data_IF_705324178766
#
_entry.id   IF_705324178766
#
_cell.length_a   1.000
_cell.length_b   1.000
_cell.length_c   1.000
_cell.angle_alpha   90.00
_cell.angle_beta   90.00
_cell.angle_gamma   90.00
#
_symmetry.space_group_name_H-M   'P 1'
#
loop_
_entity.id
_entity.type
_entity.pdbx_description
1 polymer ?
#
# COMPACT_ATOMS: atom_id res chain seq x y z
N UNK A 1 -5.56 -20.30 -7.88
CA UNK A 1 -5.65 -18.93 -7.71
C UNK A 1 -7.16 -18.45 -7.34
N UNK A 2 -7.20 -17.24 -6.65
CA UNK A 2 -8.53 -16.73 -6.10
C UNK A 2 -8.72 -15.72 -7.45
N UNK A 3 -9.93 -15.48 -7.54
CA UNK A 3 -10.36 -14.14 -8.65
C UNK A 3 -9.83 -12.89 -8.00
N UNK A 4 -8.97 -12.66 -9.58
CA UNK A 4 -8.48 -10.82 -9.32
C UNK A 4 -9.58 -9.91 -8.99
N UNK A 5 -9.24 -9.26 -7.97
CA UNK A 5 -10.16 -7.86 -7.49
C UNK A 5 -9.52 -6.88 -8.48
N UNK A 6 -10.24 -5.62 -9.03
CA UNK A 6 -10.38 -4.58 -9.25
C UNK A 6 -9.18 -3.46 -9.12
N UNK A 7 -8.71 -3.76 -8.03
CA UNK A 7 -7.77 -3.39 -6.80
C UNK A 7 -6.45 -3.70 -7.36
N UNK A 8 -6.24 -5.46 -8.00
CA UNK A 8 -5.03 -6.00 -7.91
C UNK A 8 -4.10 -5.39 -8.76
N UNK A 9 -2.54 -5.25 -8.87
CA UNK A 9 -2.15 -4.63 -9.58
C UNK A 9 -1.75 -6.23 -11.31
N UNK A 10 -2.10 -5.01 -12.02
CA UNK A 10 -1.33 -6.11 -13.20
C UNK A 10 -0.02 -6.55 -12.68
N UNK A 11 0.50 -7.49 -14.43
CA UNK A 11 1.91 -8.07 -14.13
C UNK A 11 2.56 -6.80 -14.44
N UNK A 12 2.57 -6.20 -15.62
CA UNK A 12 3.62 -4.52 -15.88
C UNK A 12 3.29 -4.35 -14.72
N UNK A 13 2.39 -3.52 -13.68
CA UNK A 13 2.44 -2.76 -12.56
C UNK A 13 3.37 -3.31 -11.28
N UNK A 14 2.98 -4.51 -11.41
CA UNK A 14 3.97 -5.23 -10.03
C UNK A 14 5.25 -5.41 -10.57
N UNK A 15 5.82 -5.48 -11.88
CA UNK A 15 6.94 -5.57 -12.15
C UNK A 15 8.22 -3.93 -12.01
N UNK A 16 7.09 -3.20 -11.77
CA UNK A 16 7.51 -1.65 -11.61
C UNK A 16 7.98 -2.11 -9.96
N UNK A 17 7.56 -2.16 -9.08
CA UNK A 17 7.45 -2.34 -7.65
C UNK A 17 8.62 -3.33 -7.07
N UNK A 18 8.25 -4.49 -7.78
CA UNK A 18 8.88 -5.96 -7.47
C UNK A 18 10.62 -5.69 -6.98
N UNK A 19 11.28 -4.98 -7.87
CA UNK A 19 12.13 -4.99 -7.05
C UNK A 19 12.51 -3.82 -6.13
N UNK A 20 11.71 -3.27 -5.50
CA UNK A 20 11.44 -2.73 -3.86
C UNK A 20 11.90 -3.98 -3.07
N UNK A 21 10.96 -4.84 -3.38
CA UNK A 21 10.74 -6.38 -1.96
C UNK A 21 12.25 -7.30 -2.15
N UNK A 22 12.78 -7.13 -2.76
CA UNK A 22 14.01 -8.16 -2.66
C UNK A 22 14.87 -8.54 -1.66
N UNK A 23 15.17 -7.37 -1.01
CA UNK A 23 15.63 -7.53 0.36
C UNK A 23 14.70 -8.27 1.55
N UNK A 24 13.68 -7.85 1.17
CA UNK A 24 12.70 -9.04 2.27
C UNK A 24 12.45 -10.47 2.56
N UNK A 25 12.99 -11.04 3.58
CA UNK A 25 12.85 -12.43 3.75
C UNK A 25 11.30 -12.61 3.00
N UNK A 26 11.75 -14.05 2.72
CA UNK A 26 10.84 -14.73 2.30
C UNK A 26 9.63 -15.20 2.87
N UNK A 27 8.60 -15.39 2.89
CA UNK A 27 7.69 -15.73 3.83
C UNK A 27 6.16 -16.91 3.02
N UNK A 28 5.89 -17.01 3.79
CA UNK A 28 4.68 -18.45 3.20
C UNK A 28 3.82 -17.81 1.95
N UNK A 29 3.36 -16.21 2.74
CA UNK A 29 2.57 -15.61 1.36
C UNK A 29 3.62 -14.80 0.24
N UNK A 30 2.98 -14.48 -0.72
CA UNK A 30 3.73 -14.08 -2.03
C UNK A 30 3.68 -12.40 -1.36
N UNK A 31 4.59 -11.69 -2.09
CA UNK A 31 4.78 -10.07 -1.85
C UNK A 31 3.45 -9.68 -2.25
N UNK A 32 2.91 -9.92 -3.94
CA UNK A 32 2.24 -9.35 -4.58
C UNK A 32 0.70 -9.93 -3.53
N UNK A 33 0.47 -10.97 -3.41
CA UNK A 33 -0.94 -10.99 -2.50
C UNK A 33 -0.79 -10.25 -0.88
N UNK A 34 0.22 -9.93 -0.58
CA UNK A 34 0.00 -9.21 0.60
C UNK A 34 0.07 -7.63 0.02
N UNK A 35 0.53 -7.22 -0.72
CA UNK A 35 -0.16 -5.48 -1.43
C UNK A 35 -0.98 -5.98 -1.58
N UNK A 36 -1.52 -6.71 -2.70
CA UNK A 36 -2.97 -6.87 -3.39
C UNK A 36 -4.11 -6.64 -2.25
N UNK A 37 -3.51 -7.44 -0.79
CA UNK A 37 -4.98 -7.21 -0.18
C UNK A 37 -4.84 -6.01 0.60
N UNK A 38 -3.93 -4.99 1.12
CA UNK A 38 -3.43 -3.61 1.83
C UNK A 38 -4.11 -2.54 0.53
N UNK A 39 -3.82 -3.07 -0.66
CA UNK A 39 -4.89 -2.24 -1.87
C UNK A 39 -5.98 -2.27 -1.64
N UNK A 40 -6.40 -3.77 -1.78
CA UNK A 40 -8.07 -3.66 -1.38
C UNK A 40 -8.67 -2.85 -0.01
N UNK A 41 -7.97 -3.16 0.86
CA UNK A 41 -8.31 -2.51 2.37
C UNK A 41 -7.94 -1.06 2.39
N UNK A 42 -7.33 -0.29 1.43
CA UNK A 42 -7.23 1.30 1.37
C UNK A 42 -7.93 1.36 0.18
N UNK A 43 -8.75 1.38 -0.79
CA UNK A 43 -9.82 1.38 -2.02
C UNK A 43 -11.36 1.40 -1.22
N UNK A 44 -11.58 0.26 -0.50
CA UNK A 44 -12.83 -0.33 -0.21
C UNK A 44 -12.41 0.44 1.20
N UNK A 45 -12.16 0.32 2.23
CA UNK A 45 -12.01 0.90 3.16
C UNK A 45 -13.03 0.34 3.89
N UNK A 46 -12.71 -1.26 4.23
CA UNK A 46 -13.19 -2.51 4.63
C UNK A 46 -12.53 -2.77 6.13
N UNK A 47 -13.42 -3.02 7.01
CA UNK A 47 -12.55 -3.27 8.23
C UNK A 47 -11.86 -4.20 8.45
N UNK A 48 -10.40 -4.15 9.08
CA UNK A 48 -9.69 -5.64 8.60
C UNK A 48 -10.31 -6.67 9.18
N UNK A 49 -11.05 -7.25 10.25
CA UNK A 49 -11.92 -8.04 10.39
C UNK A 49 -13.08 -8.92 8.90
N UNK A 50 -12.96 -7.99 8.36
CA UNK A 50 -13.87 -8.12 7.11
C UNK A 50 -12.90 -8.14 5.50
N UNK A 51 -11.79 -8.50 6.22
CA UNK A 51 -10.95 -8.82 4.60
C UNK A 51 -11.59 -9.65 4.25
N UNK A 52 -11.72 -10.15 2.55
CA UNK A 52 -11.90 -11.47 2.14
C UNK A 52 -11.12 -12.31 2.67
N UNK A 53 -11.72 -13.81 2.80
CA UNK A 53 -11.14 -14.79 3.22
C UNK A 53 -10.23 -15.77 1.81
N UNK A 54 -10.35 -14.72 0.58
CA UNK A 54 -9.49 -15.52 -0.34
C UNK A 54 -8.14 -14.83 -0.72
N UNK A 55 -7.63 -13.76 0.70
CA UNK A 55 -6.58 -13.05 1.10
C UNK A 55 -6.10 -13.80 1.61
N UNK A 56 -4.58 -13.41 2.15
CA UNK A 56 -3.65 -13.78 3.20
C UNK A 56 -4.27 -13.41 4.68
N UNK A 57 -4.29 -14.32 5.75
CA UNK A 57 -4.74 -13.88 6.56
C UNK A 57 -4.28 -12.37 7.71
N UNK A 58 -5.97 -12.39 7.90
CA UNK A 58 -5.70 -10.46 8.28
C UNK A 58 -4.61 -10.17 9.17
N UNK A 59 -4.36 -11.47 10.16
CA UNK A 59 -3.15 -10.74 11.06
C UNK A 59 -1.64 -11.09 10.20
N UNK A 60 -1.30 -11.72 9.19
CA UNK A 60 -0.71 -11.43 8.39
C UNK A 60 -0.23 -10.37 7.37
N UNK A 61 -1.44 -9.86 6.58
CA UNK A 61 -1.56 -8.74 5.96
C UNK A 61 -1.12 -7.75 6.97
N UNK A 62 -1.98 -7.60 7.67
CA UNK A 62 -1.95 -6.23 9.05
C UNK A 62 -0.15 -6.12 9.69
N UNK A 63 0.16 -7.35 9.47
CA UNK A 63 1.80 -6.95 10.26
C UNK A 63 2.76 -6.96 9.07
N UNK A 64 2.02 -7.25 8.00
CA UNK A 64 3.10 -6.89 6.46
C UNK A 64 2.63 -5.27 6.41
N UNK A 65 2.08 -4.81 6.40
CA UNK A 65 1.23 -3.83 6.62
C UNK A 65 2.33 -2.66 7.31
N UNK A 66 1.67 -3.08 8.81
CA UNK A 66 2.41 -2.20 9.66
C UNK A 66 4.13 -2.67 9.37
N UNK A 67 4.87 -3.68 9.10
CA UNK A 67 6.60 -3.82 8.89
C UNK A 67 6.71 -2.41 7.78
N UNK A 68 6.14 -2.65 6.61
CA UNK A 68 5.79 -1.83 5.52
C UNK A 68 5.88 -0.25 5.81
N UNK A 69 5.03 -0.05 6.35
CA UNK A 69 5.02 1.32 7.16
C UNK A 69 6.19 2.13 8.06
N UNK A 70 6.63 1.11 9.17
CA UNK A 70 7.83 1.04 9.89
C UNK A 70 9.28 1.42 9.31
N UNK A 71 9.28 0.66 8.04
CA UNK A 71 10.39 0.85 7.10
C UNK A 71 10.79 1.49 6.38
N UNK A 72 9.46 2.32 6.02
CA UNK A 72 9.41 3.49 4.88
C UNK A 72 9.15 2.87 3.77
N UNK A 73 8.42 1.83 3.73
CA UNK A 73 8.68 0.62 2.16
C UNK A 73 7.63 1.49 1.62
N UNK A 74 6.28 1.84 1.74
CA UNK A 74 5.04 3.16 1.20
C UNK A 74 5.95 3.66 0.26
N UNK A 75 6.79 5.00 1.20
CA UNK A 75 6.88 5.85 1.09
C UNK A 75 8.43 5.82 -0.04
N UNK A 76 9.06 4.76 -0.14
CA UNK A 76 9.66 4.20 -1.45
C UNK A 76 9.21 3.87 -2.59
N UNK A 77 8.28 3.03 -2.72
CA UNK A 77 7.26 3.23 -3.73
C UNK A 77 6.52 3.86 -3.82
N UNK A 78 6.04 4.88 -3.33
CA UNK A 78 5.10 6.20 -3.71
C UNK A 78 6.74 7.08 -4.53
N UNK A 79 7.50 7.15 -3.76
CA UNK A 79 9.16 8.19 -4.40
C UNK A 79 9.13 7.34 -5.79
N UNK A 80 9.55 6.12 -5.86
CA UNK A 80 9.67 5.11 -7.14
C UNK A 80 8.81 5.65 -7.97
N UNK A 81 7.23 5.56 -8.06
CA UNK A 81 6.27 5.70 -9.03
C UNK A 81 5.93 7.24 -9.41
N UNK A 82 6.40 8.22 -8.46
CA UNK A 82 6.16 9.64 -8.85
C UNK A 82 7.45 9.93 -9.24
N UNK A 83 8.35 9.50 -9.20
CA UNK A 83 10.10 9.94 -10.43
C UNK A 83 9.40 9.26 -11.76
N UNK A 84 8.77 8.06 -12.02
CA UNK A 84 8.52 7.44 -13.16
C UNK A 84 7.73 8.49 -13.95
N UNK A 85 6.22 8.43 -13.33
CA UNK A 85 5.34 9.30 -13.95
C UNK A 85 5.79 10.71 -14.46
N UNK A 86 6.78 11.42 -13.32
CA UNK A 86 7.33 12.99 -14.21
C UNK A 86 8.57 12.30 -15.12
N UNK A 87 9.34 11.77 -15.07
CA UNK A 87 10.04 11.34 -15.94
C UNK A 87 8.87 10.80 -17.70
N UNK A 88 8.32 10.60 -17.65
CA UNK A 88 6.83 10.03 -18.41
C UNK A 88 6.46 11.16 -19.06
N UNK A 89 6.53 12.33 -18.14
CA UNK A 89 5.79 13.70 -18.26
C UNK A 89 6.94 14.71 -19.05
N UNK A 90 7.83 14.31 -19.47
CA UNK A 90 9.08 14.78 -19.78
C UNK A 90 9.96 15.68 -18.82
N UNK A 91 9.29 15.83 -17.03
CA UNK A 91 9.96 16.63 -16.11
C UNK A 91 11.33 15.76 -15.68
N UNK A 92 11.78 17.14 -14.71
CA UNK A 92 13.04 16.34 -14.01
C UNK A 92 12.36 15.13 -12.71
N UNK A 93 12.89 14.29 -12.62
CA UNK A 93 12.94 13.52 -11.06
C UNK A 93 12.65 14.11 -10.27
N UNK A 94 13.12 15.18 -9.90
CA UNK A 94 12.82 15.38 -8.98
C UNK A 94 12.17 17.14 -9.07
N UNK A 95 11.28 17.51 -8.01
CA UNK A 95 9.81 17.99 -8.25
C UNK A 95 10.57 19.58 -7.67
N UNK A 96 10.38 20.35 -8.46
CA UNK A 96 10.85 21.91 -8.26
C UNK A 96 10.02 22.69 -7.24
N UNK A 97 8.84 22.17 -7.02
CA UNK A 97 7.59 22.39 -5.93
C UNK A 97 7.32 21.65 -5.50
N UNK A 98 6.50 21.86 -4.37
CA UNK A 98 5.68 20.78 -3.59
C UNK A 98 4.24 21.57 -3.11
N UNK A 99 3.32 21.54 -3.48
CA UNK A 99 1.97 21.88 -2.97
C UNK A 99 1.60 21.06 -1.55
N UNK A 100 1.47 21.28 -0.03
CA UNK A 100 1.40 20.67 1.00
C UNK A 100 -0.16 21.12 1.41
N UNK A 101 -0.92 20.60 1.44
CA UNK A 101 -2.38 20.28 1.72
C UNK A 101 -2.34 19.93 2.96
N UNK A 102 -3.30 20.67 3.99
CA UNK A 102 -3.52 19.72 5.57
C UNK A 102 -4.90 19.67 5.44
N UNK A 103 -5.68 18.30 5.69
CA UNK A 103 -6.77 18.16 6.23
C UNK A 103 -7.35 17.07 7.14
N UNK A 104 -7.80 18.42 8.31
CA UNK A 104 -8.35 17.55 9.63
C UNK A 104 -9.69 16.85 9.49
N UNK A 105 -9.67 15.81 10.10
CA UNK A 105 -10.89 14.93 9.96
C UNK A 105 -11.26 14.77 11.60
N UNK A 106 -12.29 15.27 11.91
CA UNK A 106 -13.20 15.28 13.19
C UNK A 106 -13.48 13.75 13.58
N UNK A 107 -12.63 13.42 14.55
CA UNK A 107 -12.99 12.52 15.46
C UNK A 107 -13.69 12.28 16.17
N UNK A 108 -14.72 11.17 16.44
CA UNK A 108 -15.64 11.25 17.48
C UNK A 108 -15.03 11.17 18.69
N UNK A 109 -14.73 11.85 19.73
CA UNK A 109 -14.11 11.66 21.03
C UNK A 109 -14.36 10.87 21.77
N UNK A 110 -13.32 10.13 22.47
CA UNK A 110 -13.41 9.38 23.78
C UNK A 110 -14.38 9.57 24.22
N UNK A 111 -15.51 8.41 24.54
CA UNK A 111 -16.78 8.53 25.97
C UNK A 111 -16.17 8.67 27.20
N UNK A 112 -15.38 9.54 28.08
CA UNK A 112 -15.28 9.36 29.30
C UNK A 112 -16.07 8.49 30.28
N UNK A 113 -15.86 7.51 30.62
CA UNK A 113 -17.15 6.61 31.58
C UNK A 113 -16.49 7.19 33.08
N UNK A 114 -17.55 8.04 33.06
CA UNK A 114 -17.90 8.29 34.53
C UNK A 114 -17.80 7.35 35.55
#
# INVERSE_FOLDING_TARGET
MRKKYETDLTNEQWEVIAPLFVNMRKRKWEKRELVNAVLYLVKTGCQWRNLPHDFPPVFTVHSFYRRARLNGLWDKILEHLVKLTRQRAGLSEEPTQALIDSQSVKTTGAVEQK
#
